data_IF_376402721768
#
_entry.id   IF_376402721768
#
_cell.length_a   1.000
_cell.length_b   1.000
_cell.length_c   1.000
_cell.angle_alpha   90.00
_cell.angle_beta   90.00
_cell.angle_gamma   90.00
#
_symmetry.space_group_name_H-M   'P 1'
#
loop_
_entity.id
_entity.type
_entity.pdbx_description
1 polymer ?
#
# COMPACT_ATOMS: atom_id res chain seq x y z
N UNK A 1 -3.38 -44.22 -28.94
CA UNK A 1 -4.38 -44.68 -28.08
C UNK A 1 -3.94 -44.18 -26.71
N UNK A 2 -4.93 -43.21 -25.85
CA UNK A 2 -4.99 -43.26 -24.41
C UNK A 2 -6.41 -41.98 -24.47
N UNK A 3 -7.57 -42.37 -24.28
CA UNK A 3 -8.14 -41.63 -23.68
C UNK A 3 -8.74 -41.46 -22.57
N UNK A 4 -9.23 -40.07 -21.94
CA UNK A 4 -9.95 -39.97 -20.36
C UNK A 4 -9.30 -39.81 -19.77
N UNK A 5 -9.82 -38.78 -18.43
CA UNK A 5 -10.60 -38.02 -18.46
C UNK A 5 -10.87 -37.39 -16.92
N UNK A 6 -11.75 -36.46 -16.68
CA UNK A 6 -12.77 -36.08 -15.80
C UNK A 6 -12.02 -35.05 -14.65
N UNK A 7 -12.35 -33.65 -14.15
CA UNK A 7 -12.48 -33.24 -13.48
C UNK A 7 -13.42 -33.98 -12.20
N UNK A 8 -12.85 -33.46 -11.09
CA UNK A 8 -13.58 -33.62 -10.02
C UNK A 8 -13.89 -32.10 -8.86
N UNK A 9 -14.61 -31.24 -8.80
CA UNK A 9 -14.69 -30.69 -7.77
C UNK A 9 -15.01 -30.68 -7.03
N UNK A 10 -15.06 -30.18 -6.01
CA UNK A 10 -15.27 -30.44 -4.38
C UNK A 10 -15.65 -29.31 -3.38
N UNK A 11 -16.89 -28.89 -3.12
CA UNK A 11 -17.43 -27.78 -2.67
C UNK A 11 -17.45 -27.95 -1.42
N UNK A 12 -16.96 -26.87 -0.72
CA UNK A 12 -17.35 -26.43 0.84
C UNK A 12 -18.22 -27.10 1.84
N UNK A 13 -17.03 -27.05 3.26
CA UNK A 13 -17.48 -27.11 4.51
C UNK A 13 -17.22 -25.94 5.81
N UNK A 14 -17.74 -25.02 6.37
CA UNK A 14 -17.77 -24.27 7.07
C UNK A 14 -18.67 -24.98 8.43
N UNK A 15 -17.70 -24.75 9.59
CA UNK A 15 -18.11 -25.22 10.94
C UNK A 15 -17.70 -24.20 11.86
N UNK A 16 -17.91 -23.02 12.58
CA UNK A 16 -17.53 -22.24 13.83
C UNK A 16 -17.16 -23.04 14.92
N UNK A 17 -15.93 -23.14 15.62
CA UNK A 17 -15.97 -23.02 16.86
C UNK A 17 -15.50 -21.73 17.65
N UNK A 18 -16.37 -21.20 18.77
CA UNK A 18 -16.27 -20.28 19.60
C UNK A 18 -15.43 -20.81 20.50
N UNK A 19 -14.65 -20.11 21.04
CA UNK A 19 -14.50 -19.83 23.12
C UNK A 19 -12.82 -20.65 23.61
N UNK A 20 -12.14 -19.78 23.33
CA UNK A 20 -10.77 -20.07 24.32
C UNK A 20 -10.03 -18.93 24.38
N UNK A 21 -10.67 -17.84 25.32
CA UNK A 21 -9.69 -16.90 26.38
C UNK A 21 -8.40 -17.44 27.19
N UNK A 22 -7.81 -16.41 27.36
CA UNK A 22 -6.47 -16.28 28.72
C UNK A 22 -5.24 -17.27 27.97
N UNK A 23 -4.23 -16.03 27.82
CA UNK A 23 -3.79 -14.71 28.07
C UNK A 23 -2.48 -14.93 27.30
N UNK A 24 -1.90 -13.47 27.70
CA UNK A 24 -0.13 -12.81 27.79
C UNK A 24 0.72 -13.09 26.66
N UNK A 25 0.11 -12.05 25.85
CA UNK A 25 1.86 -11.77 24.88
C UNK A 25 1.51 -10.09 24.79
N UNK A 26 2.94 -9.58 25.16
CA UNK A 26 3.41 -8.34 25.26
C UNK A 26 2.59 -7.13 24.89
N UNK A 27 2.79 -6.23 25.70
CA UNK A 27 2.49 -5.18 24.94
C UNK A 27 3.47 -4.17 24.41
N UNK A 28 2.82 -3.99 23.40
CA UNK A 28 3.40 -2.91 22.28
C UNK A 28 2.20 -2.64 21.51
N UNK A 29 2.31 -1.09 21.46
CA UNK A 29 1.16 -0.02 20.80
C UNK A 29 1.17 -0.29 19.41
N UNK A 30 0.93 -0.93 18.47
CA UNK A 30 0.77 -1.31 17.25
C UNK A 30 -0.64 -1.16 17.03
N UNK A 31 -0.98 0.15 17.31
CA UNK A 31 -1.99 0.64 16.70
C UNK A 31 -2.44 2.50 16.97
N UNK A 32 -1.83 3.07 15.80
CA UNK A 32 -2.03 4.37 15.64
C UNK A 32 -1.95 5.01 14.22
N UNK A 33 -2.20 4.17 13.35
CA UNK A 33 -1.78 4.74 11.48
C UNK A 33 -2.81 4.54 11.34
N UNK A 34 -4.06 3.65 11.51
CA UNK A 34 -5.27 3.55 11.10
C UNK A 34 -6.32 4.18 11.05
N UNK A 35 -6.67 4.64 12.23
CA UNK A 35 -7.47 5.45 12.84
C UNK A 35 -7.19 7.18 12.39
N UNK A 36 -5.50 7.68 12.00
CA UNK A 36 -5.02 8.69 12.06
C UNK A 36 -5.90 9.36 10.51
N UNK A 37 -5.72 8.27 10.00
CA UNK A 37 -6.19 8.81 8.60
C UNK A 37 -8.01 8.54 8.42
N UNK A 38 -7.96 8.10 9.07
CA UNK A 38 -10.02 7.85 9.21
C UNK A 38 -10.80 8.99 9.85
N UNK A 39 -9.99 9.60 10.89
CA UNK A 39 -10.26 10.83 11.99
C UNK A 39 -10.26 12.07 10.95
N UNK A 40 -8.98 12.12 10.07
CA UNK A 40 -8.75 13.25 9.12
C UNK A 40 -9.99 13.49 8.40
N UNK A 41 -10.65 12.10 7.68
CA UNK A 41 -11.53 12.61 6.80
C UNK A 41 -12.79 12.43 7.45
N UNK A 42 -13.03 12.49 8.73
CA UNK A 42 -14.30 12.70 9.83
C UNK A 42 -13.86 13.91 10.24
N UNK A 43 -13.01 14.63 10.24
CA UNK A 43 -12.85 16.01 10.87
C UNK A 43 -12.80 16.62 9.75
N UNK A 44 -12.55 16.56 8.63
CA UNK A 44 -12.53 16.90 6.71
C UNK A 44 -13.75 17.59 6.51
N UNK A 45 -14.79 16.53 6.82
CA UNK A 45 -16.19 16.50 6.56
C UNK A 45 -17.51 17.83 7.23
N UNK A 46 -16.59 18.27 8.58
CA UNK A 46 -17.38 19.18 9.17
C UNK A 46 -17.37 20.95 8.15
N UNK A 47 -18.08 21.16 8.72
CA UNK A 47 -18.54 22.22 7.71
C UNK A 47 -17.28 23.39 8.37
N UNK A 48 -16.74 24.13 7.01
CA UNK A 48 -15.63 25.17 7.74
C UNK A 48 -14.21 24.70 7.20
N UNK A 49 -13.70 23.57 6.62
CA UNK A 49 -12.63 23.14 5.89
C UNK A 49 -12.41 24.89 5.35
N UNK A 50 -11.47 25.21 5.32
CA UNK A 50 -10.68 26.60 4.80
C UNK A 50 -10.53 25.85 3.23
N UNK A 51 -10.80 26.90 2.39
CA UNK A 51 -10.50 26.71 0.89
C UNK A 51 -8.95 26.49 0.69
N UNK A 52 -8.10 26.87 1.44
CA UNK A 52 -6.31 26.14 0.97
C UNK A 52 -6.00 24.88 1.60
N UNK A 53 -7.11 24.64 2.53
CA UNK A 53 -6.79 23.21 3.08
C UNK A 53 -7.25 22.09 1.96
N UNK A 54 -8.48 22.72 1.83
CA UNK A 54 -9.34 21.64 0.63
C UNK A 54 -8.64 21.29 -0.68
N UNK A 55 -7.32 22.67 -1.10
CA UNK A 55 -6.97 23.12 -2.26
C UNK A 55 -6.04 20.95 -2.36
N UNK A 56 -5.17 22.25 -0.69
CA UNK A 56 -3.89 20.87 -0.07
C UNK A 56 -4.38 19.34 -0.57
N UNK A 57 -5.73 19.15 -0.29
CA UNK A 57 -6.05 18.04 0.28
C UNK A 57 -6.53 17.45 -1.46
N UNK A 58 -6.67 18.15 -2.60
CA UNK A 58 -6.41 18.14 -4.10
C UNK A 58 -4.96 17.85 -4.12
N UNK A 59 -4.46 18.37 -4.23
CA UNK A 59 -3.05 18.55 -4.44
C UNK A 59 -2.60 17.22 -3.84
N UNK A 60 -2.62 16.74 -2.46
CA UNK A 60 -2.00 15.64 -2.16
C UNK A 60 -2.45 14.36 -3.34
N UNK A 61 -3.16 14.47 -3.49
CA UNK A 61 -4.14 12.96 -4.56
C UNK A 61 -3.32 13.04 -5.58
N UNK A 62 -3.18 14.59 -6.16
CA UNK A 62 -2.73 14.86 -7.37
C UNK A 62 -0.64 14.25 -7.07
N UNK A 63 -0.50 14.78 -6.51
CA UNK A 63 1.00 14.10 -6.19
C UNK A 63 1.32 12.71 -5.74
N UNK A 64 0.22 11.97 -4.97
CA UNK A 64 0.46 10.66 -5.08
C UNK A 64 0.48 10.45 -6.41
N UNK A 65 -0.76 10.60 -7.21
CA UNK A 65 -0.63 9.94 -8.60
C UNK A 65 0.96 10.17 -9.42
N UNK A 66 1.11 11.21 -9.40
CA UNK A 66 2.33 11.74 -9.83
C UNK A 66 3.73 10.79 -9.76
N UNK A 67 3.51 10.32 -8.02
CA UNK A 67 4.75 9.70 -7.90
C UNK A 67 4.66 8.21 -7.65
N UNK A 68 3.31 7.88 -7.93
CA UNK A 68 3.08 6.62 -8.83
C UNK A 68 3.87 6.46 -10.18
N UNK A 69 4.41 7.68 -11.21
CA UNK A 69 5.08 7.53 -12.17
C UNK A 69 6.18 7.28 -12.06
N UNK A 70 7.38 8.04 -10.80
CA UNK A 70 7.98 8.10 -9.97
C UNK A 70 8.70 6.26 -9.54
N UNK A 71 7.92 6.19 -8.94
CA UNK A 71 7.22 4.81 -8.37
C UNK A 71 7.86 3.77 -9.71
N UNK A 72 7.17 3.87 -10.94
CA UNK A 72 6.97 2.77 -11.72
C UNK A 72 8.43 2.98 -12.85
N UNK A 73 9.05 3.93 -12.73
CA UNK A 73 10.72 4.32 -13.16
C UNK A 73 11.79 3.26 -12.53
N UNK A 74 11.23 3.21 -11.07
CA UNK A 74 12.16 3.10 -10.36
C UNK A 74 12.18 0.70 -10.21
N UNK A 75 10.99 0.87 -10.51
CA UNK A 75 10.23 -0.73 -10.70
C UNK A 75 10.91 -0.95 -12.08
N UNK A 76 11.33 0.11 -13.05
CA UNK A 76 12.26 -0.13 -14.32
C UNK A 76 13.50 -0.73 -14.24
N UNK A 77 13.86 0.33 -13.45
CA UNK A 77 15.44 0.02 -12.91
C UNK A 77 15.97 -0.77 -12.57
N UNK A 78 14.65 -1.37 -11.69
CA UNK A 78 14.89 -2.60 -10.98
C UNK A 78 15.18 -3.82 -12.22
N UNK A 79 13.96 -3.71 -12.64
CA UNK A 79 13.99 -4.69 -13.33
C UNK A 79 15.13 -4.51 -14.90
N UNK A 80 15.65 -3.46 -15.56
CA UNK A 80 16.80 -3.86 -15.68
C UNK A 80 18.25 -3.85 -15.35
N UNK A 81 18.37 -4.16 -13.92
CA UNK A 81 19.10 -4.72 -13.07
C UNK A 81 19.09 -6.07 -13.09
N UNK A 82 18.17 -6.67 -13.58
CA UNK A 82 17.36 -8.45 -13.65
C UNK A 82 17.09 -8.75 -12.16
N UNK A 83 16.86 -8.14 -11.40
CA UNK A 83 16.20 -8.20 -9.98
C UNK A 83 14.42 -8.40 -10.46
N UNK A 84 14.06 -8.98 -9.28
CA UNK A 84 12.82 -9.65 -8.88
C UNK A 84 11.70 -8.52 -9.15
N UNK A 85 10.77 -8.08 -9.97
CA UNK A 85 10.18 -7.23 -10.06
C UNK A 85 8.98 -7.16 -8.99
N UNK A 86 8.36 -5.88 -8.68
CA UNK A 86 7.17 -6.34 -7.21
C UNK A 86 8.11 -6.19 -6.20
N UNK A 87 9.28 -6.27 -6.02
CA UNK A 87 10.31 -6.86 -4.60
C UNK A 87 10.09 -5.55 -3.53
N UNK A 88 9.56 -5.39 -2.32
CA UNK A 88 9.00 -4.53 -1.39
C UNK A 88 10.75 -4.01 -1.15
N UNK A 89 11.74 -4.79 -1.20
CA UNK A 89 12.96 -4.49 -0.11
C UNK A 89 13.88 -3.80 -1.71
N UNK A 90 13.53 -4.17 -2.60
CA UNK A 90 14.29 -3.68 -4.00
C UNK A 90 13.81 -1.92 -4.01
N UNK A 91 12.44 -1.84 -4.09
CA UNK A 91 11.71 -0.67 -3.92
C UNK A 91 12.32 0.50 -2.73
N UNK A 92 12.12 -0.24 -1.37
CA UNK A 92 12.79 0.50 -0.25
C UNK A 92 14.00 0.93 -0.73
N UNK A 93 14.94 0.30 -0.88
CA UNK A 93 16.78 0.50 -1.69
C UNK A 93 16.24 1.89 -3.19
N UNK A 94 15.10 1.55 -3.58
CA UNK A 94 15.33 2.93 -4.30
C UNK A 94 15.03 4.14 -4.09
N UNK A 95 13.66 4.12 -2.80
CA UNK A 95 13.39 5.18 -2.38
C UNK A 95 14.41 5.75 -1.15
N UNK A 96 15.05 5.02 -0.46
CA UNK A 96 16.20 5.08 0.32
C UNK A 96 17.57 6.12 -0.96
N UNK A 97 17.50 6.31 -1.84
CA UNK A 97 18.20 7.19 -2.93
C UNK A 97 17.95 8.68 -2.98
N UNK A 98 16.47 8.83 -2.71
CA UNK A 98 15.72 10.22 -2.65
C UNK A 98 16.37 10.95 -1.65
N UNK A 99 17.41 11.88 -1.98
CA UNK A 99 17.74 13.29 -0.92
C UNK A 99 16.39 13.52 0.21
N UNK A 100 16.70 13.92 1.32
CA UNK A 100 15.55 14.86 2.17
C UNK A 100 14.66 15.42 1.57
N UNK A 101 15.19 16.31 0.87
CA UNK A 101 14.58 17.77 0.03
C UNK A 101 13.58 16.46 -1.02
N UNK A 102 13.82 15.65 -1.50
CA UNK A 102 12.93 15.27 -2.80
C UNK A 102 12.63 13.98 -2.15
N UNK A 103 12.23 13.42 -0.89
CA UNK A 103 10.85 12.67 0.40
C UNK A 103 10.25 13.84 0.19
N UNK A 104 10.48 15.21 0.43
CA UNK A 104 9.33 15.99 0.92
C UNK A 104 8.14 16.29 -0.43
N UNK A 105 8.63 16.32 -1.63
CA UNK A 105 7.96 16.29 -2.88
C UNK A 105 7.40 14.93 -3.70
N UNK A 106 8.25 13.82 -3.26
CA UNK A 106 7.49 12.63 -3.46
C UNK A 106 6.70 11.97 -2.61
N UNK A 107 5.60 11.67 -2.86
CA UNK A 107 4.13 10.90 -1.91
C UNK A 107 4.80 9.13 -1.70
N UNK A 108 5.38 9.31 -0.75
CA UNK A 108 6.08 7.84 -0.43
C UNK A 108 5.03 6.85 -0.95
N UNK A 109 3.77 6.63 -0.44
CA UNK A 109 2.64 5.84 -1.16
C UNK A 109 1.92 5.61 -2.54
N UNK A 110 2.58 7.05 -2.74
CA UNK A 110 2.38 7.29 -4.42
C UNK A 110 3.50 6.25 -4.98
N UNK A 111 4.45 6.27 -4.83
CA UNK A 111 6.01 5.34 -5.00
C UNK A 111 5.99 4.27 -5.17
N UNK A 112 5.07 3.62 -3.75
CA UNK A 112 5.55 2.56 -3.95
C UNK A 112 4.10 1.65 -4.29
N UNK A 113 2.91 2.22 -4.56
CA UNK A 113 1.93 1.83 -5.35
C UNK A 113 2.52 1.84 -6.71
N UNK A 114 3.23 2.71 -7.61
CA UNK A 114 4.02 2.59 -8.28
C UNK A 114 5.51 1.36 -8.76
N UNK A 115 6.43 1.28 -8.01
CA UNK A 115 7.00 0.62 -7.59
C UNK A 115 6.51 -0.90 -7.81
N UNK A 116 5.55 -1.44 -7.16
CA UNK A 116 5.07 -2.57 -6.52
C UNK A 116 4.65 -3.15 -7.67
N UNK A 117 4.04 -2.16 -8.27
CA UNK A 117 3.31 -2.88 -9.97
C UNK A 117 3.65 -3.33 -10.51
N UNK A 118 3.86 -4.61 -11.02
CA UNK A 118 4.23 -5.26 -12.02
C UNK A 118 3.85 -4.48 -13.48
N UNK A 119 5.15 -4.48 -14.48
CA UNK A 119 4.81 -3.81 -15.32
C UNK A 119 3.86 -4.04 -16.67
#
# INVERSE_FOLDING_TARGET
>A
MNMGGARLVAAAAVVAALGGLSACTSSGPASQTTEATSTMRSVLAAEGTPEWAAKWLGDRELNRNASRVVGRYAQLAIVQRGDRQGDAKLCDAEWEKFTAAQRVMVDRQGFDDGCRTPA
#
